data_IF_763351220143
#
_entry.id   IF_763351220143
#
_cell.length_a   1.000
_cell.length_b   1.000
_cell.length_c   1.000
_cell.angle_alpha   90.00
_cell.angle_beta   90.00
_cell.angle_gamma   90.00
#
_symmetry.space_group_name_H-M   'P 1'
#
loop_
_entity.id
_entity.type
_entity.pdbx_description
1 polymer ?
#
# COMPACT_ATOMS: atom_id res chain seq x y z
N UNK A 1 22.61 -2.21 4.74
CA UNK A 1 22.20 -2.61 3.32
C UNK A 1 20.79 -1.51 4.26
N UNK A 2 20.44 -0.74 3.09
CA UNK A 2 19.01 0.52 3.49
C UNK A 2 18.20 -0.69 3.32
N UNK A 3 17.31 0.41 4.55
CA UNK A 3 15.78 -0.54 4.85
C UNK A 3 15.13 -0.87 3.35
N UNK A 4 14.85 -0.08 2.76
CA UNK A 4 14.53 -0.23 1.07
C UNK A 4 15.41 -1.08 0.09
N UNK A 5 16.21 -1.42 0.19
CA UNK A 5 17.19 -2.45 -0.40
C UNK A 5 16.86 -4.00 0.32
N UNK A 6 16.24 -3.43 1.52
CA UNK A 6 16.40 -4.78 2.89
C UNK A 6 14.37 -5.46 1.92
N UNK A 7 13.67 -4.31 2.18
CA UNK A 7 11.69 -4.37 1.60
C UNK A 7 12.52 -4.93 0.10
N UNK A 8 12.57 -4.97 -0.60
CA UNK A 8 12.75 -5.30 -2.16
C UNK A 8 13.51 -6.30 -1.93
N UNK A 9 14.42 -6.92 -1.63
CA UNK A 9 14.86 -8.11 -1.31
C UNK A 9 13.93 -9.32 -1.10
N UNK A 10 13.11 -8.71 0.32
CA UNK A 10 12.37 -9.57 1.02
C UNK A 10 11.22 -9.69 0.18
N UNK A 11 10.68 -8.48 -0.36
CA UNK A 11 9.16 -8.70 -1.38
C UNK A 11 9.14 -9.47 -2.09
N UNK A 12 10.35 -9.26 -3.07
CA UNK A 12 10.90 -10.00 -4.65
C UNK A 12 11.64 -11.14 -4.16
N UNK A 13 12.50 -11.20 -3.65
CA UNK A 13 13.43 -12.70 -3.45
C UNK A 13 13.52 -13.36 -2.70
N UNK A 14 12.92 -13.11 -1.22
CA UNK A 14 12.95 -13.71 -0.34
C UNK A 14 11.14 -14.40 -0.27
N UNK A 15 10.36 -13.68 -0.65
CA UNK A 15 8.99 -13.93 -0.89
C UNK A 15 8.89 -14.35 -2.29
N UNK A 16 9.82 -14.53 -3.05
CA UNK A 16 9.50 -14.59 -5.09
C UNK A 16 9.79 -15.95 -5.20
N UNK A 17 8.23 -16.47 -5.04
CA UNK A 17 8.06 -17.77 -5.77
C UNK A 17 7.40 -17.34 -6.60
N UNK A 18 6.86 -18.61 -7.55
CA UNK A 18 5.72 -18.75 -9.01
C UNK A 18 4.89 -17.95 -8.64
N UNK A 19 3.83 -17.64 -7.51
CA UNK A 19 2.87 -17.14 -7.13
C UNK A 19 2.93 -15.90 -6.78
N UNK A 20 4.15 -15.15 -6.49
CA UNK A 20 3.82 -13.75 -6.25
C UNK A 20 4.47 -12.90 -7.80
N UNK A 21 5.12 -13.49 -8.91
CA UNK A 21 4.62 -13.51 -10.27
C UNK A 21 3.16 -13.41 -10.66
N UNK A 22 2.50 -14.64 -10.50
CA UNK A 22 0.87 -14.69 -11.15
C UNK A 22 0.36 -13.98 -10.48
N UNK A 23 0.71 -13.15 -8.99
CA UNK A 23 -0.02 -12.61 -8.17
C UNK A 23 0.11 -11.02 -9.16
N UNK A 24 1.21 -10.72 -9.12
CA UNK A 24 1.38 -9.27 -9.55
C UNK A 24 1.07 -9.35 -11.24
N UNK A 25 0.63 -10.47 -11.78
CA UNK A 25 0.28 -10.58 -13.05
C UNK A 25 -1.29 -10.57 -13.12
N UNK A 26 -2.02 -11.11 -12.21
CA UNK A 26 -3.56 -10.73 -11.87
C UNK A 26 -3.77 -9.45 -11.38
N UNK A 27 -3.07 -8.98 -10.19
CA UNK A 27 -3.41 -7.68 -9.86
C UNK A 27 -3.04 -6.57 -11.17
N UNK A 28 -2.10 -6.26 -12.34
CA UNK A 28 -2.23 -5.98 -13.19
C UNK A 28 -3.40 -6.27 -14.11
N UNK A 29 -4.02 -7.39 -14.63
CA UNK A 29 -4.85 -7.38 -15.11
C UNK A 29 -6.50 -6.75 -14.41
N UNK A 30 -6.48 -7.31 -13.16
CA UNK A 30 -7.39 -6.65 -12.58
C UNK A 30 -7.59 -5.27 -12.21
N UNK A 31 -6.44 -4.62 -12.09
CA UNK A 31 -6.39 -2.71 -12.32
C UNK A 31 -6.87 -2.68 -13.77
N UNK A 32 -6.16 -3.25 -15.11
CA UNK A 32 -6.75 -2.92 -16.10
C UNK A 32 -8.42 -2.79 -16.25
N UNK A 33 -8.75 -3.70 -16.13
CA UNK A 33 -10.28 -4.18 -15.94
C UNK A 33 -10.78 -2.96 -15.42
N UNK A 34 -10.51 -3.08 -14.70
CA UNK A 34 -11.26 -2.08 -13.50
C UNK A 34 -10.52 -0.84 -13.82
N UNK A 35 -9.60 -0.26 -14.50
CA UNK A 35 -10.36 1.59 -14.75
C UNK A 35 -10.76 1.16 -16.47
N UNK A 36 -11.18 0.11 -16.87
CA UNK A 36 -12.20 0.36 -17.82
C UNK A 36 -13.58 0.39 -17.75
N UNK A 37 -13.80 0.12 -16.49
CA UNK A 37 -15.15 -1.01 -16.43
C UNK A 37 -16.32 -0.07 -15.16
N UNK A 38 -14.96 0.35 -13.98
CA UNK A 38 -15.13 0.99 -12.97
C UNK A 38 -15.48 2.63 -13.19
N UNK A 39 -16.13 2.85 -12.43
CA UNK A 39 -16.47 4.29 -11.92
C UNK A 39 -15.43 4.82 -11.32
N UNK A 40 -14.51 6.07 -11.48
CA UNK A 40 -13.48 6.88 -10.79
C UNK A 40 -13.19 6.80 -9.16
N UNK A 41 -14.78 6.89 -8.25
CA UNK A 41 -14.18 6.62 -7.25
C UNK A 41 -13.89 5.13 -6.50
N UNK A 42 -14.46 4.07 -7.59
CA UNK A 42 -14.22 2.69 -6.75
C UNK A 42 -12.83 2.12 -7.20
N UNK A 43 -12.34 3.17 -8.63
CA UNK A 43 -10.74 2.53 -9.22
C UNK A 43 -9.83 3.44 -7.64
N UNK A 44 -10.26 4.87 -7.03
CA UNK A 44 -9.92 5.47 -6.11
C UNK A 44 -9.80 4.62 -5.12
N UNK A 45 -10.87 3.70 -4.82
CA UNK A 45 -11.02 3.06 -3.45
C UNK A 45 -10.20 1.92 -3.15
N UNK A 46 -9.93 1.08 -4.59
CA UNK A 46 -8.83 -0.06 -5.31
C UNK A 46 -7.41 0.27 -4.89
N UNK A 47 -7.49 1.42 -5.49
CA UNK A 47 -5.80 2.09 -5.62
C UNK A 47 -5.45 2.18 -3.55
N UNK A 48 -6.35 2.69 -3.34
CA UNK A 48 -6.21 2.97 -1.43
C UNK A 48 -6.20 2.10 -0.57
N UNK A 49 -6.93 0.82 -1.29
CA UNK A 49 -7.41 -0.52 -0.39
C UNK A 49 -6.02 -1.27 -0.62
N UNK A 50 -5.09 -0.98 -1.98
CA UNK A 50 -4.10 -1.89 -2.26
C UNK A 50 -2.83 -1.39 -1.87
N UNK A 51 -2.52 0.11 -1.32
CA UNK A 51 -1.41 0.94 -1.15
C UNK A 51 -1.71 0.17 0.76
N UNK A 52 -2.37 0.53 0.87
CA UNK A 52 -2.72 0.23 2.60
C UNK A 52 -2.24 -1.64 2.74
N UNK A 53 -2.65 -2.51 1.89
CA UNK A 53 -2.09 -3.95 1.83
C UNK A 53 -1.05 -4.15 2.14
N UNK A 54 -0.03 -3.53 1.13
CA UNK A 54 0.95 -3.20 1.07
C UNK A 54 1.97 -2.57 1.48
N UNK A 55 1.29 -1.32 2.26
CA UNK A 55 2.37 -1.25 3.53
C UNK A 55 2.34 -2.18 4.65
N UNK A 56 0.90 -2.39 5.18
CA UNK A 56 0.63 -3.59 6.17
C UNK A 56 1.80 -4.59 6.08
N UNK A 57 1.86 -5.19 4.84
CA UNK A 57 2.52 -6.18 4.25
C UNK A 57 3.84 -6.09 4.95
N UNK A 58 4.70 -5.34 4.41
CA UNK A 58 5.98 -4.43 4.24
C UNK A 58 6.43 -4.42 5.96
N UNK A 59 5.45 -3.89 6.70
CA UNK A 59 5.13 -3.43 8.27
C UNK A 59 5.16 -4.31 9.05
N UNK A 60 4.39 -5.01 9.42
CA UNK A 60 3.29 -5.80 10.22
C UNK A 60 3.68 -7.04 10.04
N UNK A 61 3.71 -7.79 8.83
CA UNK A 61 3.82 -9.09 8.44
C UNK A 61 5.32 -9.92 9.19
N UNK A 62 5.11 -10.60 10.06
CA UNK A 62 6.08 -11.60 10.40
C UNK A 62 8.04 -11.18 9.82
N UNK A 63 7.59 -11.23 8.43
CA UNK A 63 9.15 -11.35 8.05
C UNK A 63 9.34 -9.84 7.95
N UNK A 64 8.65 -8.94 8.16
CA UNK A 64 9.56 -7.54 8.26
C UNK A 64 9.04 -6.61 9.47
N UNK A 65 8.73 -7.33 10.35
CA UNK A 65 8.57 -7.06 11.99
C UNK A 65 9.27 -6.67 12.38
N UNK A 66 10.56 -7.50 12.65
CA UNK A 66 11.80 -7.54 13.46
C UNK A 66 11.99 -6.08 13.47
N UNK A 67 12.12 -5.22 12.17
CA UNK A 67 12.68 -4.41 11.16
C UNK A 67 12.32 -3.05 12.42
N UNK A 68 11.14 -3.26 12.32
CA UNK A 68 10.02 -2.03 12.88
C UNK A 68 10.28 -2.36 14.51
N UNK A 69 10.39 -3.17 15.11
CA UNK A 69 10.79 -3.33 16.53
C UNK A 69 12.42 -2.71 17.12
N UNK A 70 13.25 -3.63 16.10
CA UNK A 70 14.70 -3.06 16.41
C UNK A 70 15.08 -1.46 16.01
N UNK A 71 14.03 -0.61 15.59
CA UNK A 71 14.20 0.84 15.80
C UNK A 71 14.75 1.19 16.76
N UNK A 72 16.11 2.34 16.84
CA UNK A 72 16.47 2.58 18.49
C UNK A 72 17.01 4.19 17.97
N UNK A 73 16.77 4.49 17.53
CA UNK A 73 17.54 5.98 16.67
C UNK A 73 16.71 6.67 16.00
N UNK A 74 16.21 8.25 16.14
CA UNK A 74 15.28 9.17 15.42
C UNK A 74 15.48 9.07 13.98
N UNK A 75 16.83 8.78 13.60
CA UNK A 75 17.27 8.66 12.57
C UNK A 75 17.29 7.35 11.68
N UNK A 76 16.84 6.08 12.72
CA UNK A 76 16.92 5.04 12.15
C UNK A 76 15.42 5.00 11.68
N UNK A 77 14.65 5.49 12.29
CA UNK A 77 12.90 5.65 12.75
C UNK A 77 12.75 6.20 11.42
N UNK A 78 13.48 7.57 10.79
CA UNK A 78 13.31 8.08 9.77
C UNK A 78 13.72 7.29 8.35
N UNK A 79 14.49 6.16 8.61
CA UNK A 79 15.33 5.93 7.35
C UNK A 79 14.20 4.79 6.77
N UNK A 80 14.10 4.03 7.86
CA UNK A 80 12.94 2.91 8.07
C UNK A 80 11.61 3.59 7.19
N UNK A 81 10.78 4.52 7.88
CA UNK A 81 9.49 4.63 7.66
C UNK A 81 9.64 5.47 5.74
N UNK A 82 10.58 6.63 5.66
CA UNK A 82 10.56 7.05 4.65
C UNK A 82 10.98 6.30 3.20
N UNK A 83 11.41 5.09 3.74
CA UNK A 83 11.52 3.50 3.15
C UNK A 83 10.67 2.82 2.55
N UNK A 84 10.21 2.35 3.36
CA UNK A 84 8.64 1.38 3.49
C UNK A 84 7.76 2.67 2.72
N UNK A 85 7.43 3.78 2.56
CA UNK A 85 6.51 4.62 2.26
C UNK A 85 7.21 4.98 0.68
N UNK A 86 8.59 5.11 0.24
CA UNK A 86 8.69 5.26 -1.21
C UNK A 86 8.87 4.04 -1.71
N UNK A 87 8.81 2.45 -1.28
CA UNK A 87 8.47 1.43 -1.76
C UNK A 87 7.15 1.27 -1.75
N UNK A 88 6.18 1.83 -1.32
CA UNK A 88 4.86 1.57 -2.06
C UNK A 88 4.59 2.69 -2.96
N UNK A 89 5.08 3.61 -2.91
CA UNK A 89 4.93 4.79 -3.64
C UNK A 89 5.20 4.30 -4.78
N UNK A 90 6.77 3.83 -5.30
CA UNK A 90 7.04 3.21 -6.12
C UNK A 90 6.45 2.04 -7.28
N UNK A 91 5.71 1.19 -6.07
CA UNK A 91 4.95 0.09 -6.34
C UNK A 91 3.54 0.34 -6.92
N UNK A 92 3.18 1.26 -6.81
CA UNK A 92 1.70 1.94 -7.22
C UNK A 92 2.04 2.19 -8.65
N UNK A 93 2.78 3.27 -8.16
CA UNK A 93 3.65 4.09 -9.53
C UNK A 93 3.74 2.92 -10.84
N UNK A 94 4.51 1.86 -10.81
CA UNK A 94 4.92 1.23 -11.43
C UNK A 94 3.62 0.45 -11.84
N UNK A 95 2.56 0.22 -11.55
CA UNK A 95 1.21 -0.50 -11.47
C UNK A 95 0.32 0.01 -12.47
N UNK A 96 0.33 1.04 -11.55
CA UNK A 96 -0.66 2.03 -13.08
C UNK A 96 -0.17 2.68 -14.01
N UNK A 97 1.14 2.34 -14.21
CA UNK A 97 1.92 3.10 -15.74
C UNK A 97 1.59 2.21 -15.95
N UNK A 98 1.84 0.57 -15.52
CA UNK A 98 1.54 -0.78 -16.63
C UNK A 98 0.19 -0.68 -16.79
N UNK A 99 -1.05 -0.72 -16.38
CA UNK A 99 -1.75 -0.32 -16.70
C UNK A 99 -2.36 0.54 -17.24
N UNK A 100 -1.89 1.52 -17.20
CA UNK A 100 -2.68 3.18 -18.19
C UNK A 100 -1.50 2.40 -19.70
N UNK A 101 -0.26 1.66 -19.85
CA UNK A 101 0.36 1.16 -21.03
C UNK A 101 -0.71 0.35 -21.27
N UNK A 102 -0.75 -0.97 -20.87
CA UNK A 102 -1.95 -1.83 -21.49
C UNK A 102 -3.63 -1.02 -21.76
N UNK A 103 -3.92 -0.35 -21.18
CA UNK A 103 -5.33 0.07 -21.75
C UNK A 103 -4.94 1.48 -23.06
N UNK A 104 -3.59 1.85 -22.90
CA UNK A 104 -3.17 2.31 -24.31
C UNK A 104 -3.28 1.70 -25.53
N UNK A 105 -2.88 0.33 -24.91
CA UNK A 105 -2.65 -1.03 -26.27
C UNK A 105 -4.27 -1.23 -26.41
N UNK A 106 -5.07 -1.84 -25.68
CA UNK A 106 -6.70 -1.66 -25.56
C UNK A 106 -7.46 -1.30 -26.79
N UNK A 107 -6.96 0.43 -26.48
CA UNK A 107 -7.53 1.60 -27.08
C UNK A 107 -7.51 1.26 -28.29
N UNK A 108 -6.46 0.54 -29.06
CA UNK A 108 -5.95 0.24 -30.46
C UNK A 108 -6.90 -0.96 -30.93
N UNK A 109 -7.44 -1.84 -30.19
CA UNK A 109 -8.50 -2.71 -30.35
C UNK A 109 -10.28 -2.19 -30.28
N UNK A 110 -10.39 -0.84 -30.16
CA UNK A 110 -11.60 -0.31 -29.91
C UNK A 110 -12.47 -0.37 -28.59
N UNK A 111 -11.63 -1.01 -27.25
CA UNK A 111 -11.55 -0.75 -26.14
C UNK A 111 -11.42 0.67 -25.51
N UNK A 112 -12.46 1.28 -25.10
CA UNK A 112 -12.48 2.27 -24.02
C UNK A 112 -12.47 2.76 -22.87
N UNK A 113 -12.13 3.13 -21.77
CA UNK A 113 -12.55 3.49 -20.40
C UNK A 113 -13.71 4.11 -20.57
N UNK A 114 -14.33 3.72 -19.29
CA UNK A 114 -15.63 3.83 -19.31
C UNK A 114 -15.77 5.35 -18.68
N UNK A 115 -14.51 6.00 -17.32
CA UNK A 115 -14.35 7.00 -17.12
C UNK A 115 -12.76 7.62 -16.77
N UNK A 116 -12.67 8.73 -17.44
CA UNK A 116 -11.22 9.23 -17.32
C UNK A 116 -10.51 9.48 -16.08
N UNK A 117 -9.87 8.69 -15.31
CA UNK A 117 -9.16 8.77 -13.78
C UNK A 117 -8.64 9.55 -13.57
N UNK A 118 -8.70 11.10 -13.22
CA UNK A 118 -7.27 11.85 -13.30
C UNK A 118 -6.21 11.13 -12.47
N UNK A 119 -4.99 11.34 -12.92
CA UNK A 119 -4.06 10.40 -12.44
C UNK A 119 -3.55 12.11 -10.79
N UNK A 120 -3.43 13.19 -11.29
CA UNK A 120 -3.49 14.10 -9.91
C UNK A 120 -4.19 13.22 -9.25
N UNK A 121 -5.14 13.08 -9.03
CA UNK A 121 -6.33 12.47 -8.13
C UNK A 121 -5.47 10.89 -7.37
N UNK A 122 -5.31 10.13 -7.93
CA UNK A 122 -4.88 9.24 -7.58
C UNK A 122 -3.46 9.43 -6.65
N UNK A 123 -2.35 10.20 -7.17
CA UNK A 123 -1.12 10.85 -6.59
C UNK A 123 -1.34 11.32 -5.35
N UNK A 124 -2.53 12.45 -4.84
CA UNK A 124 -3.29 13.03 -3.89
C UNK A 124 -3.73 11.93 -3.06
N UNK A 125 -4.38 11.26 -3.65
CA UNK A 125 -4.61 10.26 -2.40
C UNK A 125 -3.79 9.11 -2.14
N UNK A 126 -3.09 8.63 -2.78
CA UNK A 126 -1.78 7.94 -2.34
C UNK A 126 -0.94 8.59 -1.23
N UNK A 127 -0.91 10.09 -1.30
CA UNK A 127 0.12 10.46 -0.36
C UNK A 127 -1.20 10.61 1.19
N UNK A 128 -1.84 10.86 1.24
CA UNK A 128 -2.87 10.64 2.24
C UNK A 128 -2.74 9.35 2.76
N UNK A 129 -2.87 8.48 2.19
CA UNK A 129 -3.04 6.62 2.54
C UNK A 129 -1.76 6.87 2.79
N UNK A 130 -0.50 7.15 2.78
CA UNK A 130 0.48 6.83 3.24
C UNK A 130 0.79 7.75 4.62
N UNK A 131 0.25 8.80 4.54
CA UNK A 131 0.82 9.37 5.79
C UNK A 131 -0.35 9.02 7.12
N UNK A 132 -1.55 8.45 6.32
CA UNK A 132 -2.37 7.88 7.57
C UNK A 132 -1.81 6.51 7.90
N UNK A 133 -1.21 6.02 7.33
CA UNK A 133 -0.63 4.27 7.61
C UNK A 133 0.31 4.34 8.78
N UNK A 134 1.22 5.86 8.34
CA UNK A 134 2.56 6.08 9.27
C UNK A 134 1.33 5.93 10.68
N UNK A 135 0.32 7.13 10.48
CA UNK A 135 0.32 7.11 12.23
C UNK A 135 -0.55 5.55 12.35
N UNK A 136 -1.53 5.28 11.72
CA UNK A 136 -1.69 3.76 12.00
C UNK A 136 -0.85 2.23 12.73
N UNK A 137 -0.12 2.80 11.96
CA UNK A 137 1.29 2.12 12.22
C UNK A 137 1.92 2.04 13.56
N UNK A 138 1.83 3.28 14.30
CA UNK A 138 2.12 3.28 15.75
C UNK A 138 1.05 2.93 16.30
N UNK A 139 0.03 2.95 16.49
CA UNK A 139 -1.41 2.06 17.31
C UNK A 139 -1.27 0.39 16.98
N UNK A 140 -1.14 0.84 15.60
CA UNK A 140 -1.43 -1.14 15.75
C UNK A 140 -0.72 -1.50 14.61
N UNK A 141 0.95 -1.87 15.55
CA UNK A 141 1.92 -2.84 15.24
C UNK A 141 2.00 -4.11 15.02
N UNK A 142 0.88 -4.74 15.86
CA UNK A 142 1.05 -5.85 16.31
C UNK A 142 1.18 -6.73 14.89
N UNK A 143 2.51 -7.68 15.51
CA UNK A 143 2.87 -8.69 14.30
C UNK A 143 1.64 -9.80 13.60
N UNK A 144 1.59 -10.12 12.39
CA UNK A 144 0.91 -11.08 11.93
C UNK A 144 1.58 -11.83 10.92
N UNK A 145 1.59 -13.32 11.35
CA UNK A 145 1.69 -14.55 10.51
C UNK A 145 1.95 -14.26 8.94
N UNK A 146 3.15 -14.45 8.37
CA UNK A 146 3.11 -14.86 6.93
C UNK A 146 2.22 -15.74 6.53
N UNK A 147 1.75 -15.83 5.57
CA UNK A 147 0.98 -16.90 4.42
C UNK A 147 2.53 -18.19 4.74
N UNK A 148 1.99 -19.37 4.51
CA UNK A 148 2.82 -20.67 3.93
C UNK A 148 2.90 -20.88 2.47
N UNK A 149 3.61 -20.84 2.36
CA UNK A 149 4.21 -21.40 0.76
C UNK A 149 4.37 -22.51 0.15
N UNK A 150 4.02 -23.05 -0.95
CA UNK A 150 4.39 -24.17 -1.69
C UNK A 150 3.52 -25.04 -1.93
N UNK A 151 3.54 -26.35 -2.16
CA UNK A 151 2.23 -27.14 -2.81
C UNK A 151 1.35 -28.21 -1.76
N UNK A 152 1.88 -28.14 -0.56
CA UNK A 152 1.32 -28.93 0.81
C UNK A 152 0.66 -27.50 1.42
N UNK A 153 -0.07 -26.89 1.13
CA UNK A 153 -1.15 -26.49 1.97
C UNK A 153 -2.45 -26.61 2.73
N UNK A 154 -2.55 -26.31 4.27
CA UNK A 154 -3.26 -26.75 4.33
C UNK A 154 -4.38 -25.89 4.78
N UNK A 155 -5.41 -25.70 4.15
CA UNK A 155 -6.47 -25.24 3.69
C UNK A 155 -6.92 -24.60 4.80
N UNK A 156 -7.22 -25.25 6.07
CA UNK A 156 -7.88 -24.87 7.76
C UNK A 156 -6.66 -23.11 7.78
N UNK A 157 -5.79 -23.68 7.82
CA UNK A 157 -4.68 -22.68 8.37
C UNK A 157 -4.67 -21.59 7.67
N UNK A 158 -4.49 -21.87 6.33
CA UNK A 158 -4.39 -20.58 5.42
C UNK A 158 -5.61 -19.74 5.54
N UNK A 159 -7.06 -20.42 5.68
CA UNK A 159 -7.41 -19.52 6.28
C UNK A 159 -8.18 -18.61 7.52
N UNK A 160 -7.54 -19.30 8.63
CA UNK A 160 -7.37 -18.73 9.45
C UNK A 160 -5.88 -17.77 10.05
N UNK A 161 -5.20 -18.06 8.90
CA UNK A 161 -4.37 -17.05 8.80
C UNK A 161 -4.62 -15.58 8.13
N UNK A 162 -5.51 -16.06 7.01
CA UNK A 162 -6.31 -15.14 6.28
C UNK A 162 -7.29 -14.27 7.13
N UNK A 163 -7.98 -14.67 7.82
CA UNK A 163 -8.58 -14.11 9.03
C UNK A 163 -8.05 -13.01 9.76
N UNK A 164 -6.76 -13.78 9.84
CA UNK A 164 -6.30 -12.84 11.46
C UNK A 164 -5.78 -11.76 9.97
N UNK A 165 -5.19 -12.44 9.33
CA UNK A 165 -4.51 -11.06 8.31
C UNK A 165 -5.73 -9.73 8.26
N UNK A 166 -6.58 -10.30 7.99
CA UNK A 166 -7.94 -9.53 7.44
C UNK A 166 -8.45 -8.57 8.45
N UNK A 167 -8.05 -9.28 10.08
CA UNK A 167 -9.33 -8.40 11.16
C UNK A 167 -7.87 -7.20 11.37
N UNK A 168 -6.35 -7.43 11.12
CA UNK A 168 -5.08 -6.38 11.33
C UNK A 168 -5.27 -5.56 10.54
N UNK A 169 -6.39 -5.82 9.61
CA UNK A 169 -6.39 -4.26 8.05
C UNK A 169 -7.24 -3.52 8.45
N UNK A 170 -8.35 -4.17 9.74
CA UNK A 170 -9.39 -3.21 9.74
C UNK A 170 -9.48 -1.70 9.69
N UNK A 171 -8.28 -1.66 10.87
CA UNK A 171 -8.14 0.09 11.02
C UNK A 171 -7.95 0.99 9.60
N UNK A 172 -7.24 0.29 9.38
CA UNK A 172 -6.55 0.67 7.76
C UNK A 172 -7.58 0.47 6.59
N UNK A 173 -8.67 -0.34 6.95
CA UNK A 173 -9.78 -0.37 5.70
C UNK A 173 -10.82 0.91 6.20
N UNK A 174 -10.94 0.73 7.47
CA UNK A 174 -11.89 2.17 7.56
C UNK A 174 -11.59 3.28 7.61
N UNK A 175 -10.00 3.51 8.09
CA UNK A 175 -9.51 5.03 7.94
C UNK A 175 -9.10 5.30 6.29
N UNK A 176 -8.87 4.76 5.84
CA UNK A 176 -8.36 4.65 4.31
C UNK A 176 -10.33 4.97 3.06
N UNK A 177 -10.73 4.08 3.73
CA UNK A 177 -11.93 4.37 3.19
C UNK A 177 -12.68 5.78 2.74
N UNK A 178 -12.60 6.03 4.61
CA UNK A 178 -13.29 7.63 4.82
C UNK A 178 -12.14 8.30 3.77
N UNK A 179 -11.24 8.31 3.84
CA UNK A 179 -9.96 9.21 3.31
C UNK A 179 -10.44 9.00 1.68
N UNK A 180 -10.30 8.09 1.41
CA UNK A 180 -11.19 7.68 -0.52
C UNK A 180 -12.13 8.87 -0.49
N UNK A 181 -13.19 8.58 0.13
CA UNK A 181 -14.42 9.26 0.43
C UNK A 181 -14.37 10.59 0.46
N UNK A 182 -13.41 11.35 1.56
CA UNK A 182 -13.32 12.53 1.29
C UNK A 182 -12.49 13.16 0.20
N UNK A 183 -11.56 12.36 -0.05
CA UNK A 183 -10.53 12.66 -1.28
C UNK A 183 -11.39 12.82 -2.76
N UNK A 184 -12.43 12.07 -2.86
CA UNK A 184 -13.52 12.11 -3.97
C UNK A 184 -14.72 13.06 -3.79
N UNK A 185 -15.00 13.45 -2.90
CA UNK A 185 -15.96 14.26 -2.12
C UNK A 185 -15.90 16.11 -2.22
N UNK A 186 -13.93 15.81 -2.19
CA UNK A 186 -13.36 17.42 -2.25
C UNK A 186 -12.33 17.34 -3.17
N UNK A 187 -12.28 16.65 -4.23
CA UNK A 187 -11.56 16.59 -5.03
C UNK A 187 -11.07 17.90 -5.71
N UNK A 188 -12.19 18.90 -5.64
CA UNK A 188 -11.61 20.23 -6.34
C UNK A 188 -10.46 20.87 -5.45
N UNK A 189 -11.11 20.95 -4.34
CA UNK A 189 -10.47 21.39 -3.26
C UNK A 189 -8.80 21.19 -2.73
N UNK A 190 -8.90 19.68 -2.98
CA UNK A 190 -7.52 18.96 -2.55
C UNK A 190 -6.33 19.02 -3.66
N UNK A 191 -5.57 20.05 -3.35
CA UNK A 191 -4.11 20.15 -4.09
C UNK A 191 -3.17 18.88 -3.16
N UNK A 192 -2.15 19.56 -3.89
CA UNK A 192 -1.32 18.31 -4.06
C UNK A 192 -0.50 18.89 -2.66
N UNK A 193 0.07 20.10 -2.40
CA UNK A 193 0.31 20.96 -1.47
C UNK A 193 -0.22 20.68 -0.08
N UNK A 194 -1.75 20.48 0.00
CA UNK A 194 -2.21 19.72 1.32
C UNK A 194 -2.25 18.71 1.34
N UNK A 195 -1.74 17.16 0.24
CA UNK A 195 -1.52 16.40 0.71
C UNK A 195 -0.11 16.27 1.13
N UNK A 196 0.48 17.17 0.59
CA UNK A 196 2.29 16.77 0.84
C UNK A 196 2.53 17.69 1.95
N UNK A 197 1.29 18.16 2.39
CA UNK A 197 1.53 18.73 4.20
C UNK A 197 1.36 17.86 5.23
N UNK A 198 -0.23 17.40 4.47
CA UNK A 198 -0.45 16.11 5.67
C UNK A 198 0.47 14.77 5.76
N UNK A 199 0.95 14.81 4.65
CA UNK A 199 1.82 13.62 4.67
C UNK A 199 2.94 13.65 5.61
N UNK A 200 3.63 15.42 5.49
CA UNK A 200 4.77 15.47 6.38
C UNK A 200 4.61 15.86 7.43
N UNK A 201 3.24 16.07 8.07
CA UNK A 201 2.74 16.46 9.47
C UNK A 201 2.98 14.84 9.84
N UNK A 202 2.32 14.08 8.80
CA UNK A 202 2.19 12.54 9.51
C UNK A 202 3.32 12.00 9.53
N UNK A 203 4.12 12.08 8.92
CA UNK A 203 5.67 12.05 9.34
C UNK A 203 6.19 12.17 10.58
N UNK A 204 6.06 13.59 10.43
CA UNK A 204 6.91 13.91 12.37
C UNK A 204 6.32 13.57 13.10
N UNK A 205 5.11 13.12 13.25
CA UNK A 205 4.28 12.72 14.64
C UNK A 205 4.91 11.33 14.42
N UNK A 206 5.11 10.42 13.41
CA UNK A 206 5.44 9.12 13.73
C UNK A 206 6.87 9.15 14.47
N UNK A 207 7.82 9.99 13.71
CA UNK A 207 9.06 10.10 14.38
C UNK A 207 9.17 10.33 15.38
N UNK A 208 8.71 11.40 15.84
CA UNK A 208 8.29 12.06 17.52
C UNK A 208 7.27 10.96 18.65
N UNK A 209 6.52 10.32 18.15
CA UNK A 209 5.86 9.17 19.15
C UNK A 209 6.97 7.97 18.55
N UNK A 210 7.46 7.58 17.78
CA UNK A 210 8.36 6.10 17.77
C UNK A 210 9.44 6.61 18.16
N UNK A 211 10.20 7.36 18.16
CA UNK A 211 11.24 7.82 19.27
C UNK A 211 11.17 8.00 20.72
N UNK A 212 10.27 8.53 21.05
CA UNK A 212 10.18 9.49 22.56
C UNK A 212 9.04 8.10 23.42
N UNK A 213 8.36 7.43 22.62
CA UNK A 213 7.10 6.77 23.43
C UNK A 213 7.45 4.87 23.00
N UNK A 214 7.89 4.73 22.28
CA UNK A 214 7.90 3.27 21.92
C UNK A 214 9.74 2.55 21.33
N UNK A 215 10.54 3.27 22.83
CA UNK A 215 11.48 2.85 22.97
C UNK A 215 11.59 1.72 24.57
#
# INVERSE_FOLDING_TARGET
>A
MSYFQLTVKKFFLKDGSLDLYAFLFGLLFLFTFAFMQLPAWLIILASTVLASSVFRYITTDELFHEEFVKLSSPWEVIDYILSKNLFIFLFELILWFSAFLLLSFLKVFGFYPQAIVDKGSLLIQLLFVLGTENIILLFFNNSVKSYQKGLRRNSKEDIATGLENFKSLLPSIASNSMIALLCFLLKKNLGLCLALGYYGICLVIFVIVRTKWMV
#
